data_IF_761171978113
#
_entry.id   IF_761171978113
#
_cell.length_a   1.000
_cell.length_b   1.000
_cell.length_c   1.000
_cell.angle_alpha   90.00
_cell.angle_beta   90.00
_cell.angle_gamma   90.00
#
_symmetry.space_group_name_H-M   'P 1'
#
loop_
_entity.id
_entity.type
_entity.pdbx_description
1 polymer ?
#
# COMPACT_ATOMS: atom_id res chain seq x y z
N UNK A 1 52.18 -31.93 28.10
CA UNK A 1 52.01 -31.22 26.86
C UNK A 1 50.94 -31.08 26.24
N UNK A 2 50.19 -30.36 27.15
CA UNK A 2 48.59 -30.14 26.52
C UNK A 2 48.71 -29.16 25.62
N UNK A 3 48.08 -30.15 24.69
CA UNK A 3 47.53 -29.47 23.40
C UNK A 3 45.94 -28.64 23.58
N UNK A 4 45.94 -27.42 24.10
CA UNK A 4 44.71 -27.20 23.98
C UNK A 4 44.09 -27.46 22.39
N UNK A 5 42.47 -27.54 22.49
CA UNK A 5 42.32 -27.47 21.43
C UNK A 5 41.27 -26.41 20.72
N UNK A 6 41.58 -26.26 19.07
CA UNK A 6 41.44 -24.66 18.35
C UNK A 6 40.03 -24.50 18.22
N UNK A 7 39.42 -23.46 18.94
CA UNK A 7 38.26 -23.01 18.62
C UNK A 7 38.15 -22.31 17.67
N UNK A 8 37.30 -23.64 17.47
CA UNK A 8 36.69 -23.39 15.68
C UNK A 8 35.47 -22.58 15.91
N UNK A 9 35.59 -21.22 15.12
CA UNK A 9 34.48 -19.97 15.48
C UNK A 9 33.25 -20.47 14.49
N UNK A 10 32.67 -21.23 15.65
CA UNK A 10 31.05 -21.64 15.44
C UNK A 10 30.70 -20.36 15.23
N UNK A 11 30.07 -20.19 13.78
CA UNK A 11 29.40 -18.94 13.82
C UNK A 11 27.46 -19.45 14.23
N UNK A 12 27.32 -18.23 15.25
CA UNK A 12 26.20 -18.17 16.17
C UNK A 12 25.11 -18.64 15.16
N UNK A 13 24.11 -19.87 15.23
CA UNK A 13 23.24 -19.82 13.86
C UNK A 13 21.84 -18.58 14.29
N UNK A 14 21.91 -17.62 15.39
CA UNK A 14 21.09 -17.16 15.60
C UNK A 14 21.07 -15.62 14.94
N UNK A 15 22.98 -15.31 14.82
CA UNK A 15 23.30 -14.31 13.80
C UNK A 15 22.97 -14.23 12.27
N UNK A 16 23.61 -15.82 12.07
CA UNK A 16 22.57 -16.12 10.49
C UNK A 16 21.75 -16.33 10.27
N UNK A 17 20.42 -16.51 10.79
CA UNK A 17 19.10 -16.35 11.04
C UNK A 17 18.91 -14.77 11.36
N UNK A 18 19.46 -13.57 11.89
CA UNK A 18 19.19 -12.56 11.64
C UNK A 18 19.55 -11.74 10.32
N UNK A 19 20.71 -11.86 10.32
CA UNK A 19 21.47 -11.70 8.80
C UNK A 19 20.10 -12.44 7.78
N UNK A 20 19.88 -12.99 7.41
CA UNK A 20 18.50 -13.67 6.42
C UNK A 20 17.58 -12.48 6.94
N UNK A 21 17.22 -12.45 8.05
CA UNK A 21 15.93 -11.84 8.46
C UNK A 21 15.88 -10.41 7.46
N UNK A 22 16.99 -9.62 7.70
CA UNK A 22 17.64 -8.60 6.95
C UNK A 22 17.55 -8.60 5.90
N UNK A 23 18.18 -9.55 5.18
CA UNK A 23 18.01 -9.29 3.74
C UNK A 23 16.67 -9.68 3.14
N UNK A 24 16.10 -10.29 3.65
CA UNK A 24 14.94 -10.60 3.33
C UNK A 24 13.55 -9.47 3.50
N UNK A 25 13.88 -8.78 4.73
CA UNK A 25 12.78 -7.74 4.54
C UNK A 25 13.13 -6.12 3.41
N UNK A 26 14.79 -6.04 3.41
CA UNK A 26 14.95 -5.54 2.51
C UNK A 26 15.08 -5.82 1.02
N UNK A 27 14.88 -7.06 0.45
CA UNK A 27 14.23 -7.57 -0.87
C UNK A 27 13.06 -7.38 -0.65
N UNK A 28 12.03 -8.22 0.19
CA UNK A 28 10.62 -7.07 0.23
C UNK A 28 10.22 -5.67 0.27
N UNK A 29 10.76 -5.06 0.97
CA UNK A 29 10.63 -3.44 0.55
C UNK A 29 11.58 -3.14 -0.60
N UNK A 30 12.23 -3.57 -1.58
CA UNK A 30 13.12 -3.37 -2.85
C UNK A 30 11.47 -3.77 -3.59
N UNK A 31 11.44 -4.90 -3.60
CA UNK A 31 9.94 -5.57 -4.65
C UNK A 31 8.98 -4.57 -4.55
N UNK A 32 8.16 -4.49 -3.01
CA UNK A 32 7.68 -3.30 -2.88
C UNK A 32 7.43 -2.00 -3.99
N UNK A 33 8.69 -1.16 -3.88
CA UNK A 33 8.44 -0.23 -4.21
C UNK A 33 8.92 0.09 -5.84
N UNK A 34 9.23 -1.53 -6.89
CA UNK A 34 9.44 -1.65 -8.09
C UNK A 34 7.64 -2.20 -8.36
N UNK A 35 6.90 -2.89 -7.55
CA UNK A 35 5.25 -2.95 -7.92
C UNK A 35 4.88 -1.25 -7.39
N UNK A 36 5.27 -0.26 -6.75
CA UNK A 36 4.93 0.73 -6.76
C UNK A 36 5.34 1.23 -8.29
N UNK A 37 6.72 1.50 -8.88
CA UNK A 37 7.14 1.83 -10.12
C UNK A 37 6.21 1.37 -11.36
N UNK A 38 6.05 0.24 -11.32
CA UNK A 38 5.46 -0.82 -12.14
C UNK A 38 4.23 -0.54 -12.30
N UNK A 39 3.98 -0.48 -11.33
CA UNK A 39 2.26 0.52 -11.41
C UNK A 39 2.26 1.69 -12.25
N UNK A 40 2.61 2.81 -11.93
CA UNK A 40 3.36 3.91 -12.28
C UNK A 40 3.49 4.05 -13.72
N UNK A 41 4.36 2.91 -14.24
CA UNK A 41 4.66 3.18 -15.82
C UNK A 41 3.49 2.48 -16.54
N UNK A 42 3.00 1.49 -15.76
CA UNK A 42 1.33 0.83 -16.43
C UNK A 42 0.70 2.07 -16.67
N UNK A 43 -0.03 2.65 -15.60
CA UNK A 43 -0.72 3.93 -15.93
C UNK A 43 -0.14 4.73 -17.35
N UNK A 44 1.26 4.96 -17.44
CA UNK A 44 1.56 6.02 -18.67
C UNK A 44 1.83 4.99 -19.65
N UNK A 45 1.48 3.97 -19.86
CA UNK A 45 1.62 2.67 -20.42
C UNK A 45 0.10 2.82 -21.11
N UNK A 46 -0.67 3.08 -20.35
CA UNK A 46 -2.12 3.12 -20.90
C UNK A 46 -2.78 4.67 -21.53
N UNK A 47 -1.89 5.51 -21.38
CA UNK A 47 -2.25 6.56 -22.11
C UNK A 47 -3.16 7.41 -21.66
N UNK A 48 -3.12 8.49 -21.89
CA UNK A 48 -3.62 10.00 -21.78
C UNK A 48 -5.41 9.78 -21.42
N UNK A 49 -6.00 9.17 -22.40
CA UNK A 49 -7.51 8.72 -22.42
C UNK A 49 -7.69 8.02 -21.13
N UNK A 50 -7.27 7.10 -20.30
CA UNK A 50 -7.09 6.32 -19.20
C UNK A 50 -7.42 6.81 -18.37
N UNK A 51 -6.04 7.97 -17.98
CA UNK A 51 -5.85 8.88 -17.34
C UNK A 51 -7.27 9.92 -17.14
N UNK A 52 -7.56 10.96 -18.41
CA UNK A 52 -8.61 11.82 -17.72
C UNK A 52 -9.76 11.09 -17.82
N UNK A 53 -10.39 9.64 -18.16
CA UNK A 53 -11.73 8.48 -17.81
C UNK A 53 -11.50 8.84 -16.47
N UNK A 54 -10.48 8.45 -15.81
CA UNK A 54 -9.96 8.27 -14.36
C UNK A 54 -10.18 9.23 -13.52
N UNK A 55 -10.14 10.22 -13.52
CA UNK A 55 -9.90 11.54 -13.16
C UNK A 55 -11.32 11.78 -13.29
N UNK A 56 -12.13 11.98 -14.52
CA UNK A 56 -13.51 11.92 -15.08
C UNK A 56 -14.07 11.41 -13.69
N UNK A 57 -14.01 10.47 -13.86
CA UNK A 57 -14.77 9.06 -12.51
C UNK A 57 -14.79 9.58 -11.34
N UNK A 58 -13.48 9.93 -10.79
CA UNK A 58 -13.21 10.63 -9.64
C UNK A 58 -13.36 12.10 -8.90
N UNK A 59 -14.04 12.61 -9.98
CA UNK A 59 -14.31 14.10 -9.95
C UNK A 59 -15.27 14.42 -8.84
N UNK A 60 -16.30 13.35 -8.52
CA UNK A 60 -17.27 13.23 -7.73
C UNK A 60 -16.85 12.38 -6.52
N UNK A 61 -16.38 13.34 -4.97
CA UNK A 61 -15.82 12.63 -3.73
C UNK A 61 -16.52 11.58 -3.29
N UNK A 62 -18.04 11.46 -3.50
CA UNK A 62 -18.43 10.76 -3.39
C UNK A 62 -18.18 9.37 -3.99
N UNK A 63 -18.12 9.17 -5.49
CA UNK A 63 -17.48 8.00 -6.17
C UNK A 63 -16.34 7.73 -5.81
N UNK A 64 -15.34 8.74 -5.67
CA UNK A 64 -13.77 8.00 -4.75
C UNK A 64 -13.97 7.51 -3.78
N UNK A 65 -15.17 8.14 -2.75
CA UNK A 65 -14.89 7.51 -1.44
C UNK A 65 -15.67 5.56 -1.79
N UNK A 66 -16.69 5.37 -2.81
CA UNK A 66 -17.11 4.52 -2.91
C UNK A 66 -16.11 3.61 -3.72
N UNK A 67 -15.64 3.74 -4.77
CA UNK A 67 -13.96 3.61 -5.12
C UNK A 67 -13.69 3.01 -4.47
N UNK A 68 -12.82 3.58 -3.28
CA UNK A 68 -11.58 3.28 -2.06
C UNK A 68 -12.58 1.84 -1.43
N UNK A 69 -13.66 2.27 -1.20
CA UNK A 69 -14.24 1.21 0.05
C UNK A 69 -14.46 -0.29 -1.10
N UNK A 70 -14.99 -0.40 -2.43
CA UNK A 70 -14.81 -1.94 -3.43
C UNK A 70 -13.32 -1.86 -3.70
N UNK A 71 -12.44 -1.20 -3.71
CA UNK A 71 -11.05 -1.40 -4.03
C UNK A 71 -10.48 -2.50 -2.87
N UNK A 72 -10.89 -1.38 -1.67
CA UNK A 72 -10.00 -2.10 -0.42
C UNK A 72 -11.15 -3.52 -0.43
N UNK A 73 -12.29 -3.83 -0.25
CA UNK A 73 -12.87 -4.74 0.10
C UNK A 73 -12.99 -5.99 -1.03
N UNK A 74 -12.33 -6.00 -2.22
CA UNK A 74 -11.88 -6.58 -2.86
C UNK A 74 -10.15 -6.90 -2.96
N UNK A 75 -9.20 -6.11 -2.53
CA UNK A 75 -7.87 -6.44 -2.43
C UNK A 75 -7.21 -6.98 -1.12
N UNK A 76 -8.62 -6.90 0.19
CA UNK A 76 -8.88 -7.01 1.09
C UNK A 76 -7.41 -6.34 1.90
N UNK A 77 -7.18 -5.08 1.79
CA UNK A 77 -5.58 -4.79 2.15
C UNK A 77 -6.35 -3.06 1.93
N UNK A 78 -6.19 -2.46 2.86
CA UNK A 78 -6.26 -0.91 2.82
C UNK A 78 -4.61 -0.46 2.62
N UNK A 79 -3.60 -0.53 2.90
CA UNK A 79 -2.78 -0.15 3.05
C UNK A 79 -2.10 -0.87 1.55
N UNK A 80 -2.19 -1.44 0.89
CA UNK A 80 -2.02 -2.04 -0.45
C UNK A 80 -3.05 -1.35 -1.27
N UNK A 81 -4.22 -0.77 -1.37
CA UNK A 81 -5.21 0.26 -1.88
C UNK A 81 -4.62 1.61 -1.53
N UNK A 82 -3.99 1.92 -0.41
CA UNK A 82 -3.59 3.07 -0.59
C UNK A 82 -2.07 3.21 -1.39
N UNK A 83 -1.47 2.39 -1.33
CA UNK A 83 -0.24 2.29 -1.82
C UNK A 83 -0.22 2.69 -3.12
N UNK A 84 -1.36 1.68 -3.89
CA UNK A 84 -1.83 1.62 -5.00
C UNK A 84 -2.00 3.11 -5.59
N UNK A 85 -3.32 4.30 -4.92
CA UNK A 85 -3.79 5.00 -5.17
C UNK A 85 -2.68 6.35 -5.01
N UNK A 86 -1.53 6.46 -4.25
CA UNK A 86 -0.41 6.78 -4.15
C UNK A 86 0.58 6.34 -5.50
N UNK A 87 0.98 5.44 -5.91
CA UNK A 87 1.02 4.89 -6.96
C UNK A 87 0.46 6.08 -8.33
N UNK A 88 -0.97 5.60 -8.26
CA UNK A 88 -1.37 6.42 -9.70
C UNK A 88 -1.46 8.15 -9.79
N UNK A 89 -1.86 8.53 -8.33
CA UNK A 89 -1.48 9.82 -8.28
C UNK A 89 0.14 10.45 -8.70
N UNK A 90 1.44 9.80 -8.43
CA UNK A 90 2.40 9.74 -8.81
C UNK A 90 2.55 9.60 -10.25
N UNK A 91 1.86 9.01 -11.13
CA UNK A 91 1.96 8.54 -12.31
C UNK A 91 0.98 10.00 -13.25
N UNK A 92 -0.07 10.41 -12.01
CA UNK A 92 -0.47 11.54 -12.72
C UNK A 92 -1.49 11.06 -13.35
N UNK A 93 -2.09 9.93 -13.36
CA UNK A 93 -3.42 9.34 -13.06
C UNK A 93 -5.01 9.59 -12.97
N UNK A 94 -4.39 10.45 -11.47
CA UNK A 94 -5.25 10.75 -10.40
C UNK A 94 -4.67 12.08 -9.78
N UNK A 95 -6.10 12.79 -9.69
CA UNK A 95 -5.55 14.42 -8.57
C UNK A 95 -5.43 14.13 -7.01
N UNK A 96 -4.63 14.62 -6.54
CA UNK A 96 -4.64 14.33 -5.18
C UNK A 96 -5.85 15.08 -4.82
N UNK A 97 -6.41 15.55 -4.39
CA UNK A 97 -7.79 15.71 -4.43
C UNK A 97 -8.68 14.86 -4.49
N UNK A 98 -8.62 14.28 -5.69
CA UNK A 98 -9.87 12.94 -5.99
C UNK A 98 -9.70 11.66 -5.20
N UNK A 99 -7.83 11.43 -4.75
CA UNK A 99 -7.51 10.44 -3.99
C UNK A 99 -8.15 10.46 -2.46
N UNK A 100 -8.06 11.60 -2.29
CA UNK A 100 -8.06 11.60 -0.32
C UNK A 100 -9.37 11.03 0.12
N UNK A 101 -10.82 11.05 -1.01
CA UNK A 101 -12.42 10.40 -0.88
C UNK A 101 -11.65 8.86 -1.29
N UNK A 102 -11.13 8.20 -1.69
CA UNK A 102 -10.75 7.46 -1.94
C UNK A 102 -9.88 6.42 -0.91
N UNK A 103 -8.87 7.40 -0.92
CA UNK A 103 -8.29 6.72 0.72
C UNK A 103 -9.12 6.82 2.13
N UNK A 104 -9.98 8.09 2.10
CA UNK A 104 -11.09 7.26 3.13
C UNK A 104 -12.28 6.20 2.97
N UNK A 105 -12.79 6.01 1.67
CA UNK A 105 -13.13 4.48 1.21
C UNK A 105 -12.30 3.62 1.76
N UNK A 106 -11.38 3.56 1.33
CA UNK A 106 -10.07 2.40 1.46
C UNK A 106 -10.45 2.36 3.19
N UNK A 107 -10.31 3.09 3.95
CA UNK A 107 -10.05 2.47 5.59
C UNK A 107 -11.65 2.06 5.85
N UNK A 108 -13.03 2.34 5.41
CA UNK A 108 -14.15 1.85 5.07
C UNK A 108 -14.04 0.23 5.24
N UNK A 109 -13.52 0.01 4.14
CA UNK A 109 -13.52 -1.12 3.35
C UNK A 109 -12.85 -2.52 3.98
N UNK A 110 -11.99 -1.79 4.76
CA UNK A 110 -11.26 -2.39 5.83
C UNK A 110 -12.20 -3.28 6.90
N UNK A 111 -12.86 -2.33 7.27
CA UNK A 111 -14.24 -2.42 8.54
C UNK A 111 -15.08 -3.42 7.26
N UNK A 112 -15.34 -3.33 6.38
CA UNK A 112 -16.18 -4.51 5.95
C UNK A 112 -15.55 -6.11 5.84
N UNK A 113 -13.96 -6.09 5.80
CA UNK A 113 -13.57 -7.12 5.52
C UNK A 113 -13.61 -7.56 6.96
N UNK A 114 -13.53 -6.84 8.18
CA UNK A 114 -13.65 -7.49 9.76
C UNK A 114 -14.62 -8.32 9.80
N UNK A 115 -16.10 -7.30 9.46
CA UNK A 115 -17.18 -8.27 9.47
C UNK A 115 -17.80 -9.16 8.79
N UNK A 116 -17.35 -9.74 7.45
CA UNK A 116 -17.33 -10.72 6.52
C UNK A 116 -16.68 -11.55 7.59
N UNK A 117 -15.18 -11.70 8.04
CA UNK A 117 -14.11 -12.71 8.32
C UNK A 117 -14.91 -13.24 9.94
N UNK A 118 -15.67 -12.28 10.47
CA UNK A 118 -16.63 -12.26 11.68
C UNK A 118 -17.50 -13.32 11.88
N UNK A 119 -18.73 -13.02 10.74
CA UNK A 119 -19.58 -13.91 9.87
C UNK A 119 -19.30 -15.72 9.90
N UNK A 120 -17.83 -15.80 9.41
CA UNK A 120 -17.36 -16.92 9.75
C UNK A 120 -17.19 -17.58 10.40
N UNK A 121 -17.17 -17.38 11.71
CA UNK A 121 -17.69 -18.07 12.84
C UNK A 121 -19.06 -17.62 13.29
N UNK A 122 -19.92 -18.08 13.20
CA UNK A 122 -21.45 -17.76 13.12
C UNK A 122 -22.25 -19.48 13.66
N UNK A 123 -21.10 -20.34 13.46
CA UNK A 123 -21.64 -21.63 14.07
C UNK A 123 -21.22 -21.49 15.27
N UNK A 124 -20.34 -21.08 16.25
CA UNK A 124 -19.21 -20.93 17.42
C UNK A 124 -19.86 -19.58 18.43
N UNK A 125 -20.80 -19.61 18.56
CA UNK A 125 -21.63 -18.54 19.46
C UNK A 125 -20.62 -17.49 20.49
N UNK A 126 -19.58 -18.52 21.12
CA UNK A 126 -18.93 -17.17 21.78
C UNK A 126 -17.73 -16.68 21.00
N UNK A 127 -17.06 -17.28 20.34
CA UNK A 127 -16.09 -16.67 19.23
C UNK A 127 -16.96 -15.80 18.42
N UNK A 128 -18.04 -16.03 17.57
CA UNK A 128 -18.77 -14.74 16.95
C UNK A 128 -18.96 -13.79 17.70
N UNK A 129 -19.31 -13.91 18.93
CA UNK A 129 -19.78 -12.68 19.67
C UNK A 129 -18.42 -11.77 19.99
N UNK A 130 -17.28 -12.34 20.03
CA UNK A 130 -16.14 -11.39 20.66
C UNK A 130 -15.71 -10.96 19.08
N UNK A 131 -15.44 -12.00 17.93
CA UNK A 131 -15.26 -11.40 16.56
C UNK A 131 -15.30 -10.20 16.15
N UNK A 132 -17.19 -10.43 16.47
CA UNK A 132 -18.24 -9.37 15.86
C UNK A 132 -18.25 -8.26 16.74
N UNK A 133 -18.09 -8.27 18.09
CA UNK A 133 -17.79 -7.17 18.44
C UNK A 133 -16.55 -6.27 18.36
N UNK A 134 -15.83 -6.85 17.84
CA UNK A 134 -14.22 -6.61 17.86
C UNK A 134 -14.50 -6.00 16.65
N UNK A 135 -14.87 -6.32 15.25
CA UNK A 135 -15.28 -5.64 13.71
C UNK A 135 -16.29 -4.43 14.47
N UNK A 136 -17.56 -4.58 14.40
CA UNK A 136 -18.07 -3.36 15.03
C UNK A 136 -17.62 -2.30 15.61
N UNK A 137 -16.66 -2.25 16.55
CA UNK A 137 -15.74 -1.18 17.02
C UNK A 137 -14.73 -0.84 16.09
N UNK A 138 -14.23 -1.33 15.56
CA UNK A 138 -13.28 -1.09 14.74
C UNK A 138 -13.96 -0.43 12.80
N UNK A 139 -15.08 -0.98 12.98
CA UNK A 139 -16.49 -0.42 11.90
C UNK A 139 -16.70 0.94 12.14
N UNK A 140 -17.39 1.04 13.50
CA UNK A 140 -17.63 2.22 14.11
C UNK A 140 -16.75 3.66 13.95
N UNK A 141 -15.33 2.61 14.53
CA UNK A 141 -14.08 3.99 14.41
C UNK A 141 -14.27 4.83 12.81
N UNK A 142 -14.02 3.93 12.10
CA UNK A 142 -13.86 3.88 10.19
C UNK A 142 -14.74 4.93 10.06
N UNK A 143 -15.85 4.79 10.50
CA UNK A 143 -17.25 5.26 9.72
C UNK A 143 -17.53 6.73 10.08
N UNK A 144 -17.21 6.80 11.70
CA UNK A 144 -16.94 8.04 12.63
C UNK A 144 -15.74 8.90 12.35
N UNK A 145 -14.97 8.54 11.89
CA UNK A 145 -13.55 9.13 11.03
C UNK A 145 -14.25 9.70 9.86
N UNK A 146 -14.64 8.82 8.99
CA UNK A 146 -15.00 9.86 7.54
C UNK A 146 -16.10 10.29 7.70
N UNK A 147 -17.09 10.09 9.01
CA UNK A 147 -18.23 10.91 8.82
C UNK A 147 -18.02 12.54 9.36
N UNK A 148 -16.91 12.25 10.24
CA UNK A 148 -16.47 13.71 10.33
C UNK A 148 -15.55 14.62 9.34
N UNK A 149 -14.45 13.74 8.89
CA UNK A 149 -13.53 13.96 8.21
C UNK A 149 -13.89 14.22 6.73
N UNK A 150 -14.98 13.61 6.24
CA UNK A 150 -15.22 13.83 4.29
C UNK A 150 -16.25 15.22 4.37
N UNK A 151 -17.03 15.62 5.10
CA UNK A 151 -17.44 16.33 5.18
C UNK A 151 -16.48 18.31 5.45
N UNK A 152 -16.13 17.76 6.29
CA UNK A 152 -14.75 18.66 6.33
C UNK A 152 -13.85 19.01 5.45
N UNK A 153 -13.52 17.28 5.05
CA UNK A 153 -12.60 17.96 3.51
C UNK A 153 -13.63 18.16 2.56
N UNK A 154 -14.76 18.31 2.32
CA UNK A 154 -15.65 18.82 1.16
C UNK A 154 -15.51 20.53 1.32
N UNK A 155 -15.81 21.16 2.69
CA UNK A 155 -16.08 21.87 3.18
C UNK A 155 -14.91 23.32 2.93
N UNK A 156 -13.87 22.23 3.62
CA UNK A 156 -12.78 23.45 3.80
C UNK A 156 -11.24 23.07 2.96
N UNK A 157 -11.69 21.52 2.17
CA UNK A 157 -10.31 21.19 1.94
C UNK A 157 -8.85 20.65 2.24
N UNK A 158 -8.93 20.81 4.13
CA UNK A 158 -8.12 21.15 4.70
C UNK A 158 -6.71 19.54 4.83
N UNK A 159 -7.17 18.75 4.26
CA UNK A 159 -6.23 17.34 3.89
C UNK A 159 -5.78 18.07 2.99
N UNK A 160 -6.43 17.92 1.75
CA UNK A 160 -5.82 18.14 0.86
C UNK A 160 -4.77 19.74 0.70
N UNK A 161 -5.30 20.67 1.44
CA UNK A 161 -3.92 21.68 1.89
C UNK A 161 -3.17 21.41 2.12
N UNK A 162 -3.27 20.61 3.24
CA UNK A 162 -1.89 19.89 4.62
C UNK A 162 -1.14 19.25 3.21
N UNK A 163 -1.86 18.30 2.63
CA UNK A 163 -1.05 17.11 2.32
C UNK A 163 -0.42 17.85 1.09
N UNK A 164 -0.55 19.35 0.23
CA UNK A 164 0.19 20.16 -1.00
C UNK A 164 1.11 21.15 0.14
N UNK A 165 0.92 21.73 1.06
CA UNK A 165 1.89 22.24 1.87
C UNK A 165 2.76 21.38 2.43
N UNK A 166 2.74 19.75 2.96
CA UNK A 166 3.74 19.10 2.86
C UNK A 166 4.49 18.49 2.13
N UNK A 167 4.27 18.61 0.84
CA UNK A 167 4.67 17.99 -0.24
C UNK A 167 5.45 19.25 -0.91
N UNK A 168 5.61 20.53 -0.71
CA UNK A 168 6.18 21.47 -1.27
C UNK A 168 7.48 22.36 -0.28
N UNK A 169 6.56 21.61 1.38
CA UNK A 169 7.99 21.69 2.20
C UNK A 169 8.84 20.47 2.06
N UNK A 170 8.25 19.22 1.83
CA UNK A 170 9.69 18.07 1.37
C UNK A 170 10.35 18.47 0.40
N UNK A 171 9.79 19.33 -0.70
CA UNK A 171 10.09 19.16 -2.01
C UNK A 171 10.67 20.25 -2.55
N UNK A 172 10.70 21.59 -1.38
CA UNK A 172 12.20 22.72 -1.15
C UNK A 172 13.05 22.52 0.58
N UNK A 173 12.69 21.21 1.33
CA UNK A 173 13.39 21.22 2.04
C UNK A 173 14.52 20.00 1.48
N UNK A 174 14.51 19.99 0.37
CA UNK A 174 15.56 18.90 0.22
C UNK A 174 16.60 19.59 -0.87
N UNK A 175 16.69 21.28 -1.21
CA UNK A 175 17.59 22.02 -2.11
C UNK A 175 18.70 20.85 -2.76
N UNK A 176 18.34 19.69 -3.09
CA UNK A 176 19.07 18.76 -3.87
C UNK A 176 17.57 18.36 -4.99
N UNK A 177 17.87 18.61 -6.05
CA UNK A 177 17.31 17.68 -6.90
C UNK A 177 18.02 16.50 -7.32
N UNK A 178 17.69 15.48 -6.14
CA UNK A 178 18.35 14.09 -5.67
C UNK A 178 16.97 13.54 -6.67
N UNK A 179 17.71 13.12 -8.23
CA UNK A 179 17.59 12.08 -9.03
C UNK A 179 16.81 11.47 -7.79
N UNK A 180 15.46 11.32 -8.11
CA UNK A 180 14.58 10.74 -6.70
C UNK A 180 15.44 9.01 -6.77
N UNK A 181 16.21 8.83 -5.51
CA UNK A 181 17.08 7.99 -5.65
C UNK A 181 16.41 6.52 -5.86
N UNK A 182 15.11 6.25 -5.45
CA UNK A 182 13.99 5.15 -5.56
C UNK A 182 13.75 4.94 -6.90
N UNK A 183 13.71 6.18 -7.82
CA UNK A 183 13.08 5.53 -8.49
C UNK A 183 14.60 5.12 -9.68
N UNK A 184 15.88 5.64 -9.53
CA UNK A 184 16.79 5.30 -10.02
C UNK A 184 17.42 3.64 -9.92
N UNK A 185 16.92 3.31 -8.64
CA UNK A 185 17.08 2.05 -8.28
C UNK A 185 16.37 1.11 -8.79
N UNK A 186 14.46 1.68 -8.93
CA UNK A 186 13.44 1.00 -9.45
C UNK A 186 13.56 0.91 -10.82
N UNK A 187 13.96 1.63 -11.30
CA UNK A 187 13.64 1.66 -13.16
C UNK A 187 14.67 0.81 -13.62
N UNK A 188 15.52 0.13 -13.50
CA UNK A 188 16.20 -1.00 -13.94
C UNK A 188 15.25 -2.38 -14.15
N UNK A 189 14.50 -2.62 -13.33
CA UNK A 189 13.49 -3.49 -12.85
C UNK A 189 12.42 -3.71 -13.53
N UNK A 190 11.66 -2.06 -13.31
CA UNK A 190 10.35 -1.95 -13.73
C UNK A 190 10.63 -2.06 -15.14
N UNK A 191 11.43 -1.19 -15.88
CA UNK A 191 11.98 -1.57 -17.22
C UNK A 191 12.23 -2.84 -17.49
N UNK A 192 12.73 -4.06 -17.29
CA UNK A 192 12.95 -5.41 -16.76
C UNK A 192 11.13 -5.93 -17.45
N UNK A 193 10.20 -5.52 -16.38
CA UNK A 193 8.86 -6.53 -16.14
C UNK A 193 8.57 -6.07 -17.54
N UNK A 194 8.50 -4.31 -17.73
CA UNK A 194 7.40 -4.18 -18.56
C UNK A 194 8.41 -4.65 -19.77
N UNK A 195 9.23 -4.97 -20.29
CA UNK A 195 9.76 -5.99 -21.26
C UNK A 195 9.22 -6.89 -21.34
N UNK A 196 9.57 -7.73 -20.01
CA UNK A 196 9.16 -9.71 -20.03
C UNK A 196 7.43 -9.53 -20.09
N UNK A 197 6.68 -7.96 -20.15
CA UNK A 197 5.34 -8.33 -20.32
C UNK A 197 4.76 -7.96 -21.61
N UNK A 198 5.80 -7.83 -22.39
CA UNK A 198 5.33 -7.17 -23.70
C UNK A 198 5.18 -5.81 -24.24
N UNK A 199 5.27 -4.94 -22.72
CA UNK A 199 4.84 -3.83 -23.42
C UNK A 199 3.62 -3.58 -22.78
N UNK A 200 3.27 -4.50 -22.80
CA UNK A 200 1.11 -4.53 -22.10
C UNK A 200 0.65 -4.05 -20.66
N UNK A 201 0.18 -3.19 -20.82
CA UNK A 201 -0.30 -2.36 -19.31
C UNK A 201 -0.64 -2.77 -18.78
N UNK A 202 -1.69 -4.01 -19.24
CA UNK A 202 -2.21 -4.66 -18.51
C UNK A 202 -1.62 -5.65 -17.47
N UNK A 203 -1.23 -6.51 -18.24
CA UNK A 203 -0.46 -7.29 -17.39
C UNK A 203 0.77 -7.08 -16.53
N UNK A 204 1.16 -5.38 -16.96
CA UNK A 204 2.29 -4.63 -16.49
C UNK A 204 1.67 -4.66 -14.94
N UNK A 205 -0.02 -3.86 -15.04
CA UNK A 205 -0.66 -3.34 -13.80
C UNK A 205 -1.02 -4.73 -13.06
N UNK A 206 -1.30 -5.63 -13.36
CA UNK A 206 -1.07 -7.06 -12.55
C UNK A 206 -0.43 -7.61 -11.90
N UNK A 207 0.92 -7.66 -12.32
CA UNK A 207 1.83 -8.23 -11.78
C UNK A 207 2.77 -7.29 -11.17
N UNK A 208 2.46 -5.56 -11.51
CA UNK A 208 2.71 -4.91 -10.21
C UNK A 208 2.11 -5.16 -9.02
N UNK A 209 0.47 -4.97 -9.11
CA UNK A 209 -0.29 -5.42 -7.64
C UNK A 209 0.05 -6.76 -7.38
N UNK A 210 0.29 -7.71 -8.48
CA UNK A 210 0.90 -8.91 -7.30
C UNK A 210 2.09 -8.73 -6.36
N UNK A 211 2.77 -8.35 -7.43
CA UNK A 211 4.39 -7.96 -6.50
C UNK A 211 4.12 -7.61 -5.56
N UNK A 212 2.96 -5.97 -5.28
CA UNK A 212 3.01 -5.18 -3.82
C UNK A 212 2.40 -5.92 -2.89
N UNK A 213 1.56 -6.71 -3.47
CA UNK A 213 0.24 -7.01 -1.94
C UNK A 213 1.16 -9.07 -2.05
N UNK A 214 2.12 -9.53 -2.41
CA UNK A 214 3.32 -10.50 -1.79
C UNK A 214 4.23 -9.69 -0.99
N UNK A 215 4.82 -8.82 -1.64
CA UNK A 215 5.96 -8.06 -0.81
C UNK A 215 5.17 -7.48 0.84
N UNK A 216 4.45 -6.61 0.65
CA UNK A 216 3.67 -6.06 1.68
C UNK A 216 3.08 -7.28 2.94
N UNK A 217 3.17 -8.79 2.44
CA UNK A 217 2.67 -9.69 3.14
C UNK A 217 3.24 -9.88 3.93
N UNK A 218 4.64 -10.02 3.16
CA UNK A 218 5.81 -10.39 3.74
C UNK A 218 6.34 -9.74 4.62
N UNK A 219 6.33 -8.72 4.50
CA UNK A 219 6.84 -6.91 5.10
C UNK A 219 6.30 -7.33 6.62
N UNK A 220 4.94 -7.54 6.57
CA UNK A 220 4.08 -7.68 8.04
C UNK A 220 4.32 -9.26 8.72
N UNK A 221 4.15 -9.91 8.21
CA UNK A 221 4.05 -11.44 9.12
C UNK A 221 5.38 -11.52 9.64
N UNK A 222 6.32 -10.98 9.25
CA UNK A 222 7.43 -11.03 10.97
C UNK A 222 7.52 -10.28 12.16
N UNK A 223 6.12 -9.48 11.64
CA UNK A 223 5.99 -8.38 12.53
C UNK A 223 4.97 -9.05 13.84
N UNK A 224 4.10 -9.15 12.77
CA UNK A 224 3.10 -10.37 13.71
C UNK A 224 2.97 -11.55 14.49
N UNK A 225 4.28 -11.93 14.09
CA UNK A 225 4.53 -13.49 14.61
C UNK A 225 5.73 -13.17 16.11
N UNK A 226 6.00 -12.38 16.08
CA UNK A 226 7.03 -12.02 17.08
C UNK A 226 6.24 -11.00 18.55
N UNK A 227 4.90 -11.73 18.33
CA UNK A 227 4.20 -11.54 19.83
C UNK A 227 3.78 -12.05 20.84
#
# INVERSE_FOLDING_TARGET
>A
MDIEPSASSEKNPQTLNLFWRGFLLLACLYLFLVGIGGMGASFKLFGQEVSQNLIEATASPITGLFIGILATALVQSSSTTTSMVVAVVAAGGLTLQGAIPIIMGANIGTAVTCTLVSLGHIGQKNEFRRAFAAACLHDWFNLLAVAILFPLELATGILSRLATVLSDVFANAGGLQLANPLKVMTEPAVATLSTLVGGQPILLLLLSVALMAVSYTHLTLPTICSV
#
